data_IF_065760988385
#
_entry.id   IF_065760988385
#
_cell.length_a   1.000
_cell.length_b   1.000
_cell.length_c   1.000
_cell.angle_alpha   90.00
_cell.angle_beta   90.00
_cell.angle_gamma   90.00
#
_symmetry.space_group_name_H-M   'P 1'
#
loop_
_entity.id
_entity.type
_entity.pdbx_description
1 polymer ?
#
# COMPACT_ATOMS: atom_id res chain seq x y z
N UNK A 1 -36.33 -29.61 -28.45
CA UNK A 1 -36.29 -29.73 -26.91
C UNK A 1 -35.33 -30.02 -26.64
N UNK A 2 -34.41 -31.38 -26.97
CA UNK A 2 -33.04 -32.26 -27.24
C UNK A 2 -31.74 -31.02 -26.80
N UNK A 3 -32.04 -30.32 -28.17
CA UNK A 3 -31.15 -29.77 -28.48
C UNK A 3 -30.71 -28.37 -27.44
N UNK A 4 -31.63 -27.71 -27.03
CA UNK A 4 -31.36 -26.64 -25.64
C UNK A 4 -30.72 -27.51 -24.77
N UNK A 5 -31.22 -28.64 -24.25
CA UNK A 5 -30.76 -29.46 -23.34
C UNK A 5 -29.53 -29.97 -23.32
N UNK A 6 -28.60 -30.45 -24.74
CA UNK A 6 -27.96 -30.69 -24.52
C UNK A 6 -26.64 -29.79 -24.65
N UNK A 7 -27.07 -28.81 -25.24
CA UNK A 7 -26.29 -26.72 -25.22
C UNK A 7 -25.82 -26.68 -23.69
N UNK A 8 -26.92 -26.36 -23.04
CA UNK A 8 -26.73 -26.63 -21.09
C UNK A 8 -26.43 -27.03 -20.46
N UNK A 9 -26.04 -28.21 -20.58
CA UNK A 9 -25.15 -29.50 -20.22
C UNK A 9 -23.85 -29.14 -20.76
N UNK A 10 -23.37 -29.49 -21.62
CA UNK A 10 -21.82 -28.86 -22.54
C UNK A 10 -21.76 -27.41 -21.46
N UNK A 11 -22.57 -25.78 -21.73
CA UNK A 11 -22.36 -24.95 -20.42
C UNK A 11 -21.82 -25.02 -19.20
N UNK A 12 -22.79 -25.89 -18.37
CA UNK A 12 -22.29 -26.39 -17.25
C UNK A 12 -20.99 -27.12 -16.72
N UNK A 13 -20.56 -28.29 -17.94
CA UNK A 13 -19.27 -28.86 -17.64
C UNK A 13 -18.07 -28.07 -18.27
N UNK A 14 -18.37 -27.18 -18.94
CA UNK A 14 -17.36 -25.90 -19.06
C UNK A 14 -17.10 -25.38 -18.24
N UNK A 15 -18.10 -24.54 -17.96
CA UNK A 15 -18.14 -23.90 -16.62
C UNK A 15 -17.41 -23.96 -15.83
N UNK A 16 -17.99 -25.56 -15.27
CA UNK A 16 -16.91 -26.19 -13.93
C UNK A 16 -15.67 -26.34 -13.85
N UNK A 17 -15.09 -26.60 -15.18
CA UNK A 17 -13.95 -27.01 -16.01
C UNK A 17 -13.04 -25.19 -15.43
N UNK A 18 -13.28 -24.09 -16.05
CA UNK A 18 -12.74 -22.74 -16.09
C UNK A 18 -13.04 -22.26 -14.70
N UNK A 19 -13.75 -22.80 -13.99
CA UNK A 19 -13.82 -22.09 -12.63
C UNK A 19 -12.52 -22.86 -11.51
N UNK A 20 -12.65 -24.42 -12.24
CA UNK A 20 -11.06 -24.55 -11.49
C UNK A 20 -10.22 -24.48 -11.79
N UNK A 21 -10.21 -24.25 -12.94
CA UNK A 21 -8.66 -23.92 -13.75
C UNK A 21 -8.45 -22.52 -13.51
N UNK A 22 -9.49 -21.51 -13.41
CA UNK A 22 -9.33 -19.67 -12.94
C UNK A 22 -9.31 -20.09 -11.52
N UNK A 23 -8.71 -20.07 -10.79
CA UNK A 23 -8.55 -20.26 -9.48
C UNK A 23 -8.73 -18.25 -9.17
N UNK A 24 -9.81 -18.20 -8.85
CA UNK A 24 -10.42 -17.07 -9.28
C UNK A 24 -10.08 -15.73 -7.81
N UNK A 25 -10.14 -16.50 -6.51
CA UNK A 25 -9.53 -15.87 -5.67
C UNK A 25 -7.87 -15.72 -5.41
N UNK A 26 -7.27 -16.56 -5.89
CA UNK A 26 -5.87 -15.77 -6.72
C UNK A 26 -5.77 -14.82 -7.55
N UNK A 27 -6.80 -14.69 -8.91
CA UNK A 27 -6.74 -13.71 -9.50
C UNK A 27 -6.95 -12.15 -8.93
N UNK A 28 -8.10 -12.61 -8.13
CA UNK A 28 -8.25 -11.16 -7.03
C UNK A 28 -7.16 -11.11 -6.47
N UNK A 29 -6.61 -11.22 -5.86
CA UNK A 29 -5.41 -11.20 -5.24
C UNK A 29 -4.58 -10.55 -5.76
N UNK A 30 -4.15 -11.09 -6.67
CA UNK A 30 -3.02 -10.74 -7.96
C UNK A 30 -3.56 -9.36 -8.44
N UNK A 31 -5.08 -9.08 -8.84
CA UNK A 31 -5.37 -7.66 -9.24
C UNK A 31 -4.66 -6.48 -8.12
N UNK A 32 -5.13 -6.82 -6.49
CA UNK A 32 -4.63 -6.02 -6.00
C UNK A 32 -3.36 -5.78 -5.29
N UNK A 33 -2.65 -6.99 -5.46
CA UNK A 33 -1.26 -6.35 -5.52
C UNK A 33 -0.64 -5.98 -7.00
N UNK A 34 -1.31 -6.18 -7.70
CA UNK A 34 -1.01 -5.50 -9.01
C UNK A 34 -1.30 -3.42 -8.70
N UNK A 35 -2.57 -3.40 -7.87
CA UNK A 35 -2.94 -1.85 -8.11
C UNK A 35 -1.94 -1.57 -6.38
N UNK A 36 -1.35 -2.28 -5.50
CA UNK A 36 -0.77 -2.03 -4.66
C UNK A 36 1.20 -1.11 -5.51
N UNK A 37 1.60 -2.41 -6.53
CA UNK A 37 2.76 -2.12 -6.94
C UNK A 37 2.50 -0.39 -7.78
N UNK A 38 1.31 -0.77 -8.23
CA UNK A 38 1.21 0.97 -8.89
C UNK A 38 1.08 2.15 -7.87
N UNK A 39 0.35 1.82 -6.63
CA UNK A 39 0.10 2.75 -5.33
C UNK A 39 1.56 3.20 -4.81
N UNK A 40 2.44 1.92 -4.79
CA UNK A 40 3.87 2.31 -4.36
C UNK A 40 5.03 2.92 -5.38
N UNK A 41 4.75 2.62 -6.24
CA UNK A 41 5.26 3.33 -7.71
C UNK A 41 4.75 5.05 -7.93
N UNK A 42 3.55 5.75 -7.39
CA UNK A 42 3.31 6.50 -7.58
C UNK A 42 3.39 7.65 -6.40
N UNK A 43 3.52 6.73 -4.99
CA UNK A 43 3.71 7.43 -4.33
C UNK A 43 5.49 7.79 -4.23
N UNK A 44 6.38 6.67 -4.64
CA UNK A 44 7.64 6.59 -4.75
C UNK A 44 8.06 8.18 -5.71
N UNK A 45 7.25 8.35 -6.67
CA UNK A 45 7.51 9.17 -8.10
C UNK A 45 6.79 10.28 -7.14
N UNK A 46 5.93 10.59 -6.71
CA UNK A 46 5.10 12.41 -5.64
C UNK A 46 6.70 12.51 -4.42
N UNK A 47 6.80 11.69 -3.81
CA UNK A 47 7.93 11.63 -3.09
C UNK A 47 9.31 12.13 -3.35
N UNK A 48 9.29 11.96 -4.30
CA UNK A 48 10.63 12.14 -5.09
C UNK A 48 10.70 13.10 -5.87
N UNK A 49 9.89 13.72 -6.42
CA UNK A 49 9.02 15.19 -7.08
C UNK A 49 9.51 15.84 -5.64
N UNK A 50 8.79 15.50 -4.54
CA UNK A 50 8.70 16.36 -3.19
C UNK A 50 10.19 16.99 -3.03
N UNK A 51 11.25 15.58 -2.39
CA UNK A 51 12.58 15.80 -1.99
C UNK A 51 13.44 16.51 -3.00
N UNK A 52 13.23 16.56 -4.02
CA UNK A 52 13.92 17.33 -5.37
C UNK A 52 13.64 18.68 -5.60
N UNK A 53 12.35 18.93 -5.53
CA UNK A 53 11.36 20.01 -6.01
C UNK A 53 12.19 21.69 -4.24
N UNK A 54 12.05 20.67 -2.94
CA UNK A 54 12.07 21.95 -1.81
C UNK A 54 12.82 21.69 -1.43
N UNK A 55 13.73 22.64 -1.07
CA UNK A 55 15.20 22.89 -0.27
C UNK A 55 15.50 22.64 1.02
N UNK A 56 14.69 22.18 1.72
CA UNK A 56 14.36 21.84 2.94
C UNK A 56 13.23 21.01 3.44
N UNK A 57 13.43 19.69 2.85
CA UNK A 57 11.97 19.05 2.50
C UNK A 57 11.69 18.83 4.09
N UNK A 58 10.33 18.36 4.64
CA UNK A 58 10.00 17.84 5.99
C UNK A 58 9.33 16.89 5.46
N UNK A 59 9.68 15.60 6.06
CA UNK A 59 8.66 14.47 5.40
C UNK A 59 8.34 13.61 6.73
N UNK A 60 8.78 14.03 8.06
CA UNK A 60 8.11 13.72 9.06
C UNK A 60 6.85 14.21 9.76
N UNK A 61 6.61 15.54 9.33
CA UNK A 61 5.54 16.59 9.98
C UNK A 61 5.97 16.82 11.31
N UNK A 62 7.49 17.01 11.62
CA UNK A 62 8.24 17.12 13.23
C UNK A 62 7.96 16.14 14.22
N UNK A 63 7.80 14.70 13.33
CA UNK A 63 8.16 13.59 14.56
C UNK A 63 9.78 13.04 14.26
N UNK A 64 10.13 11.74 14.80
CA UNK A 64 11.28 11.59 14.52
C UNK A 64 11.60 10.57 13.59
N UNK A 65 11.90 10.76 12.17
CA UNK A 65 12.17 10.19 11.17
C UNK A 65 13.45 9.00 11.93
N UNK A 66 13.31 7.90 11.69
CA UNK A 66 13.63 6.47 12.59
C UNK A 66 13.24 5.51 13.08
N UNK A 67 12.20 6.75 14.02
CA UNK A 67 11.00 5.83 15.34
C UNK A 67 9.47 5.92 15.08
N UNK A 68 9.35 7.02 13.32
CA UNK A 68 7.60 6.80 13.82
C UNK A 68 7.71 5.68 12.30
N UNK A 69 6.52 4.93 12.62
CA UNK A 69 5.85 4.24 11.02
C UNK A 69 4.38 5.28 11.02
N UNK A 70 4.46 4.85 9.71
CA UNK A 70 2.76 6.04 9.46
C UNK A 70 2.17 4.89 8.67
N UNK A 71 0.89 4.98 9.12
CA UNK A 71 0.29 3.74 8.26
C UNK A 71 -1.04 4.18 7.49
N UNK A 72 -1.40 4.09 6.27
CA UNK A 72 -2.87 4.24 5.67
C UNK A 72 -4.25 3.63 6.16
N UNK A 73 -3.87 3.33 7.38
CA UNK A 73 -5.00 3.20 8.38
C UNK A 73 -4.95 3.93 9.81
N UNK A 74 -6.35 4.71 10.13
CA UNK A 74 -6.71 4.96 11.46
C UNK A 74 -6.07 4.54 12.58
N UNK A 75 -5.95 4.78 13.65
CA UNK A 75 -6.26 4.11 14.88
C UNK A 75 -5.49 2.82 15.49
N UNK A 76 -4.24 2.92 14.65
CA UNK A 76 -3.14 2.11 14.99
C UNK A 76 -2.45 2.44 16.17
N UNK A 77 -1.73 1.64 17.14
CA UNK A 77 -1.23 1.88 18.31
C UNK A 77 -0.30 1.43 18.83
N UNK A 78 0.67 0.60 17.52
CA UNK A 78 1.45 -0.38 17.61
C UNK A 78 2.71 0.29 17.66
N UNK A 79 3.63 0.45 18.90
CA UNK A 79 4.71 1.06 19.19
C UNK A 79 6.22 -0.10 18.92
N UNK A 80 5.82 -0.89 18.17
CA UNK A 80 6.36 -2.23 18.65
C UNK A 80 7.59 -2.59 17.09
N UNK A 81 7.16 -1.60 16.13
CA UNK A 81 7.47 -1.62 14.72
C UNK A 81 8.86 -1.04 14.69
N UNK A 82 9.30 -0.07 15.52
CA UNK A 82 10.12 0.95 15.14
C UNK A 82 11.44 1.17 16.24
N UNK A 83 11.70 0.22 16.89
CA UNK A 83 12.53 0.17 17.77
C UNK A 83 12.89 1.27 18.81
N UNK A 84 12.09 2.36 18.88
CA UNK A 84 11.25 3.03 20.29
C UNK A 84 10.45 4.08 19.38
N UNK A 85 9.39 3.70 20.40
CA UNK A 85 7.93 5.03 20.99
C UNK A 85 7.63 5.47 19.51
N UNK A 86 7.14 4.86 18.55
CA UNK A 86 6.24 5.07 17.22
C UNK A 86 5.61 5.64 17.50
N UNK A 87 5.73 7.17 16.85
CA UNK A 87 4.34 8.04 16.68
C UNK A 87 3.47 7.28 16.01
N UNK A 88 1.96 6.86 16.26
CA UNK A 88 0.92 6.33 15.44
C UNK A 88 0.68 7.51 14.58
N UNK A 89 0.13 6.73 13.49
CA UNK A 89 -0.58 7.52 12.55
C UNK A 89 -1.48 8.13 12.95
N UNK A 90 -1.39 9.89 13.00
CA UNK A 90 -2.15 10.39 13.22
C UNK A 90 -3.49 11.42 12.61
N UNK A 91 -2.99 11.07 11.35
CA UNK A 91 -4.19 10.81 10.18
C UNK A 91 -5.67 10.40 10.73
N UNK A 92 -6.95 11.32 10.83
CA UNK A 92 -8.15 10.76 11.03
C UNK A 92 -8.83 9.66 9.93
N UNK A 93 -9.31 8.98 10.04
CA UNK A 93 -10.14 8.18 9.07
C UNK A 93 -10.05 9.27 7.35
N UNK A 94 -10.83 10.03 7.38
CA UNK A 94 -11.05 11.34 6.66
C UNK A 94 -10.20 11.73 6.14
N UNK A 95 -9.18 11.95 6.90
CA UNK A 95 -7.72 12.69 6.55
C UNK A 95 -6.76 11.46 5.89
N UNK A 96 -7.25 10.69 5.41
CA UNK A 96 -5.95 9.24 5.17
C UNK A 96 -5.43 9.57 4.20
N UNK A 97 -5.94 9.98 2.37
CA UNK A 97 -5.84 10.21 1.81
C UNK A 97 -5.35 11.61 1.23
N UNK A 98 -5.28 12.35 1.74
CA UNK A 98 -4.76 14.07 2.12
C UNK A 98 -3.63 14.27 1.51
N UNK A 99 -3.61 15.15 0.92
CA UNK A 99 -1.94 15.44 0.04
C UNK A 99 -1.54 17.02 0.80
N UNK A 100 -1.85 17.46 1.52
CA UNK A 100 -1.32 18.93 2.31
C UNK A 100 -0.79 18.53 3.67
N UNK A 101 -0.34 17.31 3.60
CA UNK A 101 0.51 16.67 5.15
C UNK A 101 -0.33 16.79 6.43
N UNK A 102 -1.43 16.58 6.41
CA UNK A 102 -2.57 15.80 7.31
C UNK A 102 -2.77 14.07 6.96
N UNK A 103 -2.48 13.81 5.77
CA UNK A 103 -2.77 12.59 5.55
C UNK A 103 -2.00 11.20 6.11
N UNK A 104 -2.15 10.17 5.54
CA UNK A 104 -1.38 9.28 6.34
C UNK A 104 0.18 9.18 6.35
N UNK A 105 0.44 9.75 5.12
CA UNK A 105 1.78 10.26 4.68
C UNK A 105 2.21 11.95 5.11
N UNK A 106 2.76 12.17 6.22
CA UNK A 106 3.04 13.21 6.77
C UNK A 106 3.81 14.22 5.77
N UNK A 107 3.63 14.48 4.26
CA UNK A 107 4.55 15.08 3.92
C UNK A 107 3.62 16.28 2.87
N UNK A 108 3.63 17.19 2.88
CA UNK A 108 2.91 18.20 2.44
C UNK A 108 2.73 18.55 0.99
N UNK A 109 2.89 17.74 0.12
CA UNK A 109 2.30 17.76 -1.47
C UNK A 109 2.14 19.03 -2.06
N UNK A 110 0.91 19.45 -1.41
CA UNK A 110 0.20 21.01 -2.12
C UNK A 110 1.12 22.27 -1.88
N UNK A 111 2.05 21.92 -1.41
CA UNK A 111 3.11 22.77 -1.09
C UNK A 111 4.38 23.28 -2.44
N UNK A 112 4.07 22.36 -3.34
CA UNK A 112 5.19 21.93 -4.58
C UNK A 112 4.38 23.45 -5.33
N UNK A 113 5.82 24.29 -5.48
CA UNK A 113 5.10 24.63 -6.85
C UNK A 113 4.40 24.13 -8.31
N UNK A 114 3.49 24.55 -8.82
CA UNK A 114 2.09 24.12 -9.91
C UNK A 114 1.44 23.46 -9.12
N UNK A 115 1.89 22.85 -7.53
CA UNK A 115 0.49 22.05 -7.22
C UNK A 115 0.71 20.52 -6.71
N UNK A 116 0.27 19.68 -5.99
CA UNK A 116 0.72 18.11 -5.66
C UNK A 116 0.01 17.21 -6.87
N UNK A 117 1.58 16.17 -7.36
CA UNK A 117 1.55 15.46 -8.58
C UNK A 117 0.69 14.75 -8.45
N UNK A 118 -0.53 14.11 -7.39
CA UNK A 118 -1.58 13.51 -7.17
C UNK A 118 -2.04 14.37 -6.40
N UNK A 119 -3.43 13.38 -6.80
CA UNK A 119 -4.63 14.27 -6.32
C UNK A 119 -5.14 13.58 -4.61
N UNK A 120 -4.19 12.23 -4.42
CA UNK A 120 -4.57 11.70 -3.08
C UNK A 120 -3.89 10.82 -2.64
N UNK A 121 -3.09 10.03 -1.56
CA UNK A 121 -2.74 9.38 -1.09
C UNK A 121 -3.39 8.09 -1.54
N UNK A 122 -2.67 6.89 -2.23
CA UNK A 122 -3.76 5.92 -2.09
C UNK A 122 -3.65 5.30 -0.95
N UNK A 123 -4.55 4.31 -0.61
CA UNK A 123 -4.91 3.86 0.89
C UNK A 123 -5.04 2.02 -0.15
N UNK A 124 -4.32 1.06 0.98
CA UNK A 124 -4.39 -0.45 0.65
C UNK A 124 -5.94 -1.18 0.44
N UNK A 125 -6.02 -1.44 -0.76
CA UNK A 125 -7.09 -2.34 -1.16
C UNK A 125 -8.26 -2.68 -0.58
N UNK A 126 -6.99 -3.59 0.74
CA UNK A 126 -8.00 -4.23 1.41
C UNK A 126 -8.14 -3.40 2.86
N UNK A 127 -6.63 -2.60 3.18
CA UNK A 127 -6.48 -1.96 4.28
C UNK A 127 -6.99 -2.83 5.66
N UNK A 128 -6.75 -3.81 5.84
CA UNK A 128 -7.17 -5.08 7.03
C UNK A 128 -5.92 -5.33 8.00
N UNK A 129 -5.94 -5.24 9.14
CA UNK A 129 -4.85 -5.70 10.11
C UNK A 129 -5.48 -6.13 11.12
N UNK A 130 -5.05 -7.24 11.85
CA UNK A 130 -5.46 -8.29 12.81
C UNK A 130 -5.24 -7.41 14.31
N UNK A 131 -4.21 -6.72 14.33
CA UNK A 131 -4.41 -6.20 15.42
C UNK A 131 -3.95 -4.35 15.75
N UNK A 132 -4.48 -3.85 16.05
CA UNK A 132 -4.01 -2.01 16.01
C UNK A 132 -3.00 -1.82 16.80
N UNK A 133 -2.78 -2.51 18.11
CA UNK A 133 -1.17 -2.63 18.88
C UNK A 133 -0.39 -3.76 18.28
N UNK A 134 -0.72 -4.21 17.23
CA UNK A 134 0.24 -5.13 17.03
C UNK A 134 0.12 -5.62 15.50
N UNK A 135 0.86 -4.67 14.69
CA UNK A 135 0.79 -4.74 13.17
C UNK A 135 2.51 -5.69 12.54
N UNK A 136 1.35 -6.98 12.37
CA UNK A 136 2.16 -7.95 11.20
C UNK A 136 2.79 -7.49 10.36
N UNK A 137 3.64 -8.30 9.73
CA UNK A 137 4.55 -7.85 8.24
C UNK A 137 3.57 -8.81 7.46
N UNK A 138 2.73 -9.54 7.56
CA UNK A 138 1.17 -9.70 6.55
C UNK A 138 0.27 -9.00 6.81
N UNK A 139 -0.04 -8.08 7.35
CA UNK A 139 -0.55 -7.13 7.46
C UNK A 139 -1.35 -6.38 6.21
N UNK A 140 -2.59 -5.89 5.52
CA UNK A 140 -2.65 -5.62 4.45
C UNK A 140 -2.70 -4.11 4.61
N UNK A 141 -1.90 -3.50 4.79
CA UNK A 141 -1.93 -1.90 4.91
C UNK A 141 -0.34 -1.67 4.11
N UNK A 142 -0.84 0.26 3.71
CA UNK A 142 0.66 0.86 3.34
C UNK A 142 1.17 1.30 4.55
N UNK A 143 2.70 1.40 4.57
CA UNK A 143 3.31 1.60 5.93
C UNK A 143 4.80 2.56 5.21
N UNK A 144 4.92 3.54 5.92
CA UNK A 144 5.50 4.77 5.65
C UNK A 144 6.67 4.95 6.78
N UNK A 145 8.13 4.97 6.24
CA UNK A 145 8.95 5.65 7.51
C UNK A 145 10.18 6.29 6.56
N UNK A 146 10.60 7.25 7.49
CA UNK A 146 11.32 8.11 7.27
C UNK A 146 12.65 7.89 7.55
N UNK A 147 14.11 8.55 6.85
CA UNK A 147 15.51 8.55 7.60
C UNK A 147 15.51 10.55 7.31
N UNK A 148 16.18 10.77 8.10
CA UNK A 148 16.86 12.08 8.04
C UNK A 148 18.19 12.22 7.59
N UNK A 149 18.93 10.77 7.65
CA UNK A 149 20.20 11.15 7.71
C UNK A 149 20.54 9.34 7.12
N UNK A 150 20.81 9.35 5.67
CA UNK A 150 21.01 9.86 5.04
C UNK A 150 19.17 10.45 4.82
N UNK A 151 18.86 11.46 4.22
CA UNK A 151 17.43 11.78 3.61
C UNK A 151 16.84 10.93 2.59
N UNK A 152 16.16 10.06 3.12
CA UNK A 152 15.29 9.60 2.69
C UNK A 152 14.11 9.02 3.18
N UNK A 153 13.32 7.68 2.42
CA UNK A 153 11.54 7.33 2.69
C UNK A 153 11.46 5.92 2.54
N UNK A 154 11.01 4.88 2.94
CA UNK A 154 10.67 3.80 2.69
C UNK A 154 9.08 3.60 2.76
N UNK A 155 8.63 2.91 2.04
CA UNK A 155 7.29 2.35 1.86
C UNK A 155 7.20 1.20 1.32
N UNK A 156 6.06 0.44 2.37
CA UNK A 156 6.31 -0.83 2.12
C UNK A 156 4.48 -1.44 2.35
N UNK A 157 4.38 -2.73 1.46
CA UNK A 157 3.25 -2.82 1.30
C UNK A 157 3.01 -4.62 1.11
N UNK A 158 2.49 -4.91 2.24
CA UNK A 158 2.36 -6.66 2.07
C UNK A 158 1.67 -7.59 1.05
N UNK A 159 1.62 -8.44 0.17
CA UNK A 159 1.23 -8.65 -1.30
C UNK A 159 0.83 -9.99 -0.85
N UNK A 160 -0.29 -10.50 -1.37
CA UNK A 160 -1.41 -11.36 -1.27
C UNK A 160 -1.03 -12.57 -2.28
N UNK A 161 -0.92 -12.40 -3.36
CA UNK A 161 -0.67 -13.47 -4.46
C UNK A 161 0.09 -14.45 -4.74
N UNK A 162 0.41 -15.47 -4.81
CA UNK A 162 1.50 -17.08 -5.60
C UNK A 162 1.78 -16.27 -5.95
N UNK A 163 1.46 -15.62 -7.20
CA UNK A 163 1.93 -15.07 -8.14
C UNK A 163 3.01 -13.70 -7.66
N UNK A 164 2.61 -12.82 -6.66
CA UNK A 164 3.53 -12.23 -6.38
C UNK A 164 4.46 -12.34 -5.04
N UNK A 165 4.38 -13.41 -4.68
CA UNK A 165 5.22 -13.69 -3.08
C UNK A 165 5.46 -15.23 -3.32
N UNK A 166 5.55 -15.91 -4.23
CA UNK A 166 6.44 -17.28 -4.60
C UNK A 166 6.97 -17.21 -6.16
N UNK A 167 6.27 -17.09 -7.17
CA UNK A 167 6.20 -17.44 -8.69
C UNK A 167 7.15 -16.06 -9.26
N UNK A 168 7.08 -15.58 -8.88
CA UNK A 168 7.70 -13.97 -9.29
C UNK A 168 7.65 -13.06 -8.38
N UNK A 169 8.46 -13.39 -6.88
CA UNK A 169 8.58 -12.96 -5.76
C UNK A 169 8.84 -10.85 -5.98
N UNK A 170 8.19 -10.52 -5.50
CA UNK A 170 8.43 -8.77 -5.81
C UNK A 170 9.38 -8.44 -4.49
N UNK A 171 8.86 -8.88 -3.52
CA UNK A 171 9.87 -8.63 -2.20
C UNK A 171 11.21 -8.69 -2.50
N UNK A 172 11.88 -9.79 -2.92
CA UNK A 172 12.90 -10.40 -3.28
C UNK A 172 13.93 -9.52 -4.62
N UNK A 173 12.97 -8.74 -5.25
CA UNK A 173 13.82 -7.96 -6.09
C UNK A 173 13.03 -6.43 -6.38
N UNK A 174 12.60 -5.81 -5.28
CA UNK A 174 12.20 -4.27 -5.21
C UNK A 174 13.13 -3.68 -5.45
N UNK A 175 14.60 -4.00 -5.04
CA UNK A 175 15.69 -3.02 -5.20
C UNK A 175 16.10 -2.35 -3.93
N UNK A 176 15.17 -2.69 -2.48
CA UNK A 176 15.19 -2.20 -1.81
C UNK A 176 16.67 -3.18 -1.03
N UNK A 177 17.07 -2.50 0.07
CA UNK A 177 17.87 -3.67 1.11
C UNK A 177 17.29 -4.58 1.82
#
# INVERSE_FOLDING_TARGET
>A
MLELLIVIAILAILGAIVIFLLNPAETLKKARDSQRISDLSTIKTALGIYLTSVSSPVIDAYGSCASNVWYSLNGVTDTSVAGSEAATSTATAAELGEVDGTGWIPVNLSSLVGGSPISSFPIDPSNTITSLSAIANTDLVYRYTCSSTPMGFEIDAALESDAFTSTDDKRAKDGGN
#
